data_IF_048593229563
#
_entry.id   IF_048593229563
#
_cell.length_a   1.000
_cell.length_b   1.000
_cell.length_c   1.000
_cell.angle_alpha   90.00
_cell.angle_beta   90.00
_cell.angle_gamma   90.00
#
_symmetry.space_group_name_H-M   'P 1'
#
loop_
_entity.id
_entity.type
_entity.pdbx_description
1 polymer ?
#
# COMPACT_ATOMS: atom_id res chain seq x y z
N UNK A 1 -0.21 29.79 -15.82
CA UNK A 1 0.45 29.37 -14.67
C UNK A 1 0.62 27.74 -14.55
N UNK A 2 1.32 26.81 -14.74
CA UNK A 2 1.35 25.74 -14.19
C UNK A 2 1.25 25.46 -13.05
N UNK A 3 0.09 24.96 -11.98
CA UNK A 3 0.07 24.19 -10.91
C UNK A 3 0.93 22.55 -11.49
N UNK A 4 1.85 22.66 -10.60
CA UNK A 4 2.86 21.33 -10.56
C UNK A 4 2.56 20.99 -9.17
N UNK A 5 1.37 19.79 -9.84
CA UNK A 5 1.25 18.90 -8.16
C UNK A 5 2.27 18.14 -7.69
N UNK A 6 3.24 18.32 -6.55
CA UNK A 6 4.35 17.71 -6.38
C UNK A 6 3.73 16.04 -5.76
N UNK A 7 4.92 15.67 -6.11
CA UNK A 7 4.95 13.63 -6.35
C UNK A 7 4.43 13.37 -4.33
N UNK A 8 3.57 13.01 -4.51
CA UNK A 8 3.54 12.48 -2.55
C UNK A 8 4.48 11.85 -2.84
N UNK A 9 5.32 11.71 -1.40
CA UNK A 9 6.34 11.19 -0.58
C UNK A 9 5.65 10.74 0.83
N UNK A 10 5.21 9.53 0.58
CA UNK A 10 4.71 8.86 1.83
C UNK A 10 5.64 7.93 3.00
N UNK A 11 6.05 8.51 3.80
CA UNK A 11 7.17 7.93 5.08
C UNK A 11 6.00 6.73 5.65
N UNK A 12 6.85 5.82 5.45
CA UNK A 12 6.43 4.74 5.86
C UNK A 12 7.00 4.27 7.19
N UNK A 13 6.36 4.83 8.39
CA UNK A 13 7.00 4.49 9.59
C UNK A 13 7.50 3.81 10.12
N UNK A 14 7.27 2.70 10.29
CA UNK A 14 7.20 1.31 10.72
C UNK A 14 8.22 -0.07 9.54
N UNK A 15 8.21 0.39 8.14
CA UNK A 15 8.43 -0.81 7.58
C UNK A 15 8.00 -2.16 7.33
N UNK A 16 6.98 -1.96 8.36
CA UNK A 16 5.91 -3.30 8.41
C UNK A 16 4.43 -3.52 7.44
N UNK A 17 4.33 -4.40 6.87
CA UNK A 17 3.60 -4.61 6.07
C UNK A 17 1.70 -4.99 7.25
N UNK A 18 2.30 -5.45 8.12
CA UNK A 18 1.16 -5.96 8.56
C UNK A 18 0.41 -4.70 9.92
N UNK A 19 1.46 -3.60 9.36
CA UNK A 19 0.76 -2.43 10.53
C UNK A 19 2.09 -1.07 10.61
N UNK A 20 1.77 0.18 9.51
CA UNK A 20 2.24 1.49 9.79
C UNK A 20 1.49 2.51 9.06
N UNK A 21 1.84 3.84 9.69
CA UNK A 21 1.40 4.91 9.22
C UNK A 21 2.42 5.12 8.22
N UNK A 22 1.56 6.03 6.91
CA UNK A 22 1.92 6.69 5.58
C UNK A 22 1.68 8.00 5.40
N UNK A 23 2.86 8.56 6.56
CA UNK A 23 2.62 10.26 6.16
C UNK A 23 2.87 10.71 5.51
N UNK A 24 2.26 11.53 4.37
CA UNK A 24 2.89 12.44 3.35
C UNK A 24 4.06 13.20 4.11
N UNK A 25 5.44 13.84 3.45
CA UNK A 25 6.06 15.04 3.68
C UNK A 25 5.50 16.45 3.60
N UNK A 26 4.80 16.77 2.81
CA UNK A 26 3.95 17.77 2.78
C UNK A 26 2.45 18.29 3.63
N UNK A 27 2.43 16.96 4.73
CA UNK A 27 1.15 17.06 5.18
C UNK A 27 -0.08 16.94 4.29
N UNK A 28 -0.09 16.75 3.04
CA UNK A 28 -1.32 16.31 2.12
C UNK A 28 -2.26 14.83 2.22
N UNK A 29 -1.71 14.29 2.72
CA UNK A 29 -2.23 12.91 3.10
C UNK A 29 -2.00 11.80 3.75
N UNK A 30 -2.73 11.35 4.69
CA UNK A 30 -2.56 10.09 5.91
C UNK A 30 -2.69 9.50 5.74
N UNK A 31 -2.13 8.31 5.51
CA UNK A 31 -2.77 6.67 5.40
C UNK A 31 -2.67 5.96 6.54
N UNK A 32 -2.94 4.71 6.73
CA UNK A 32 -2.30 3.85 8.17
C UNK A 32 -2.91 2.70 7.42
N UNK A 33 -2.11 1.65 7.59
CA UNK A 33 -2.26 0.08 7.24
C UNK A 33 -2.65 -0.55 9.06
N UNK A 34 -3.57 -1.31 9.15
CA UNK A 34 -3.45 -1.98 10.73
C UNK A 34 -3.87 -3.61 10.34
N UNK A 35 -4.04 -3.56 11.54
CA UNK A 35 -4.81 -5.40 11.84
C UNK A 35 -6.43 -4.44 12.26
N UNK A 36 -7.80 -5.10 12.39
CA UNK A 36 -8.94 -4.94 12.65
C UNK A 36 -8.47 -4.46 14.60
N UNK A 37 -9.29 -3.71 15.22
CA UNK A 37 -9.77 -3.65 16.33
C UNK A 37 -9.76 -4.83 17.07
N UNK A 38 -9.37 -4.81 18.40
CA UNK A 38 -9.71 -6.33 18.77
C UNK A 38 -11.10 -6.70 19.27
N UNK A 39 -11.98 -4.97 19.30
CA UNK A 39 -13.34 -5.71 19.38
C UNK A 39 -14.06 -6.26 18.19
N UNK A 40 -13.53 -5.97 16.82
CA UNK A 40 -13.84 -6.57 15.47
C UNK A 40 -13.09 -8.04 15.24
N UNK A 41 -12.31 -8.31 15.42
CA UNK A 41 -11.04 -9.06 15.10
C UNK A 41 -12.37 -10.50 14.83
N UNK A 42 -13.10 -10.74 15.67
CA UNK A 42 -13.79 -12.42 16.08
C UNK A 42 -14.29 -12.03 14.03
N UNK A 43 -14.73 -11.04 13.29
CA UNK A 43 -15.67 -10.87 12.21
C UNK A 43 -15.01 -10.96 11.28
N UNK A 44 -13.83 -11.02 11.20
CA UNK A 44 -12.60 -11.04 10.12
C UNK A 44 -12.17 -12.46 10.02
N UNK A 45 -11.62 -12.85 9.18
CA UNK A 45 -10.34 -14.04 8.96
C UNK A 45 -9.16 -13.52 9.43
N UNK A 46 -8.66 -14.47 9.76
CA UNK A 46 -6.68 -14.22 10.05
C UNK A 46 -6.27 -14.88 8.49
N UNK A 47 -5.16 -13.86 8.01
CA UNK A 47 -4.95 -12.59 8.82
C UNK A 47 -6.04 -11.40 8.08
N UNK A 48 -6.23 -10.24 8.09
CA UNK A 48 -6.79 -9.38 7.79
C UNK A 48 -6.42 -8.22 8.27
N UNK A 49 -5.92 -6.94 6.96
CA UNK A 49 -5.29 -5.72 6.88
C UNK A 49 -6.49 -4.53 7.14
N UNK A 50 -6.70 -3.88 7.02
CA UNK A 50 -7.34 -2.74 7.13
C UNK A 50 -6.44 -1.00 6.76
N UNK A 51 -6.79 -0.69 5.63
CA UNK A 51 -5.94 0.76 5.00
C UNK A 51 -7.32 2.00 5.37
N UNK A 52 -7.13 2.86 5.79
CA UNK A 52 -7.57 3.98 6.04
C UNK A 52 -6.86 5.13 5.76
N UNK A 53 -7.93 5.96 5.26
CA UNK A 53 -7.62 7.44 5.23
C UNK A 53 -7.87 8.58 6.44
N UNK A 54 -6.58 8.25 7.07
CA UNK A 54 -7.13 8.98 9.01
C UNK A 54 -6.91 10.57 8.34
N UNK A 55 -6.88 11.02 7.65
CA UNK A 55 -6.72 12.49 7.58
C UNK A 55 -5.82 13.46 8.69
N UNK A 56 -5.20 13.01 9.01
CA UNK A 56 -4.37 13.46 9.96
C UNK A 56 -2.76 12.79 10.27
N UNK A 57 -2.27 13.53 10.99
CA UNK A 57 -0.68 13.05 11.02
C UNK A 57 -0.24 11.75 12.10
N UNK A 58 0.17 10.99 11.99
CA UNK A 58 0.62 9.76 13.21
C UNK A 58 1.31 10.51 14.24
N UNK A 59 2.03 11.49 14.18
CA UNK A 59 2.41 12.70 15.29
C UNK A 59 1.79 13.52 16.39
N UNK A 60 0.51 13.91 15.93
CA UNK A 60 -0.17 14.53 17.21
C UNK A 60 -0.32 13.90 18.53
N UNK A 61 -0.04 14.41 19.44
CA UNK A 61 -0.20 14.27 20.79
C UNK A 61 -1.06 13.33 21.37
N UNK A 62 -2.70 13.22 20.74
CA UNK A 62 -4.01 12.50 20.88
C UNK A 62 -3.80 11.37 20.73
N UNK A 63 -2.92 10.55 20.78
CA UNK A 63 -2.84 9.23 19.81
C UNK A 63 -2.78 7.73 20.52
N UNK A 64 -3.89 7.44 21.75
CA UNK A 64 -3.80 6.38 22.10
C UNK A 64 -5.46 5.99 21.63
N UNK A 65 -6.09 6.67 20.83
CA UNK A 65 -7.46 6.28 20.04
C UNK A 65 -7.56 5.96 18.80
N UNK A 66 -8.46 4.54 18.62
CA UNK A 66 -8.36 4.13 17.21
C UNK A 66 -8.39 5.04 16.24
N UNK A 67 -8.61 4.77 14.85
CA UNK A 67 -8.99 5.43 13.87
C UNK A 67 -10.42 5.71 14.30
N UNK A 68 -10.96 6.59 14.35
CA UNK A 68 -12.68 6.79 14.71
C UNK A 68 -13.26 6.62 13.38
N UNK A 69 -12.80 6.37 12.32
CA UNK A 69 -13.27 5.56 10.71
C UNK A 69 -12.84 4.81 10.22
N UNK A 70 -14.28 4.43 9.89
CA UNK A 70 -14.38 3.11 8.94
C UNK A 70 -12.93 2.97 7.67
N UNK A 71 -12.53 1.72 7.79
CA UNK A 71 -11.48 1.79 7.03
C UNK A 71 -11.84 2.18 5.30
N UNK A 72 -11.37 2.71 4.66
CA UNK A 72 -11.20 2.90 3.17
C UNK A 72 -10.98 1.66 2.67
N UNK A 73 -10.19 0.65 3.17
CA UNK A 73 -10.09 -0.69 2.03
C UNK A 73 -9.70 -1.81 2.70
N UNK A 74 -10.31 -3.03 3.14
CA UNK A 74 -10.30 -4.39 4.07
C UNK A 74 -9.63 -5.30 2.94
N UNK A 75 -8.59 -5.80 3.52
CA UNK A 75 -7.72 -7.04 2.71
C UNK A 75 -7.90 -7.96 4.21
N UNK A 76 -8.84 -9.20 3.47
CA UNK A 76 -8.98 -10.44 4.12
C UNK A 76 -8.04 -11.60 3.15
N UNK A 77 -7.26 -11.77 3.94
CA UNK A 77 -6.14 -12.91 3.37
C UNK A 77 -6.57 -14.19 4.02
N UNK A 78 -6.24 -14.77 3.03
CA UNK A 78 -6.54 -16.86 2.85
C UNK A 78 -5.60 -17.55 3.82
N UNK A 79 -6.25 -18.88 4.37
CA UNK A 79 -4.92 -19.10 4.94
C UNK A 79 -3.61 -19.74 4.26
N UNK A 80 -2.27 -19.97 5.08
CA UNK A 80 -1.13 -20.39 4.34
C UNK A 80 -0.77 -19.15 3.09
N UNK A 81 -0.56 -18.21 3.45
CA UNK A 81 0.00 -17.18 2.45
C UNK A 81 -1.14 -16.95 1.42
N UNK A 82 -1.90 -17.45 1.34
CA UNK A 82 -3.40 -17.58 0.19
C UNK A 82 -3.43 -16.04 -0.19
N UNK A 83 -3.76 -15.28 -1.14
CA UNK A 83 -5.04 -14.15 -1.36
C UNK A 83 -6.06 -14.54 -0.86
N UNK A 84 -7.24 -13.82 -0.64
CA UNK A 84 -7.98 -13.59 -0.20
C UNK A 84 -9.42 -12.79 -0.91
N UNK A 85 -9.95 -11.57 -0.06
CA UNK A 85 -10.51 -10.62 -1.11
C UNK A 85 -9.95 -9.22 -0.72
N UNK A 86 -10.29 -8.47 -1.43
CA UNK A 86 -10.19 -6.74 -1.29
C UNK A 86 -11.21 -6.43 -1.15
N UNK A 87 -11.89 -5.75 -0.27
CA UNK A 87 -13.16 -4.66 -0.37
C UNK A 87 -12.89 -3.43 -0.37
N UNK A 88 -13.33 -1.97 -1.07
CA UNK A 88 -13.54 -1.31 -1.27
C UNK A 88 -14.54 -0.39 -0.71
N UNK A 89 -14.66 0.39 0.70
CA UNK A 89 -16.03 0.59 1.35
C UNK A 89 -16.62 1.48 1.15
N UNK A 90 -16.50 2.58 0.43
CA UNK A 90 -16.75 3.36 0.22
C UNK A 90 -17.39 3.20 -1.14
N UNK A 91 -17.29 2.62 -1.78
CA UNK A 91 -17.83 2.20 -3.13
C UNK A 91 -18.24 0.94 -3.09
N UNK A 92 -18.84 0.54 -1.88
CA UNK A 92 -19.32 -1.33 -1.75
C UNK A 92 -18.76 -2.49 -2.66
N UNK A 93 -17.72 -1.79 -3.77
CA UNK A 93 -16.95 -3.10 -4.34
C UNK A 93 -16.13 -4.62 -3.80
N UNK A 94 -16.65 -5.08 -3.87
CA UNK A 94 -15.62 -6.44 -3.03
C UNK A 94 -14.80 -7.18 -4.27
N UNK A 95 -14.24 -8.18 -4.33
CA UNK A 95 -14.02 -8.65 -5.21
C UNK A 95 -12.32 -9.69 -4.97
N UNK A 96 -12.09 -11.08 -5.33
CA UNK A 96 -11.24 -12.00 -5.10
C UNK A 96 -9.75 -11.31 -5.29
N UNK A 97 -8.65 -10.78 -4.77
CA UNK A 97 -7.77 -10.24 -4.24
C UNK A 97 -6.76 -11.30 -5.89
N UNK A 98 -7.03 -11.78 -6.13
CA UNK A 98 -6.19 -13.08 -7.26
C UNK A 98 -6.92 -12.51 -8.82
N UNK A 99 -8.10 -11.60 -8.48
CA UNK A 99 -8.90 -11.51 -9.82
C UNK A 99 -8.21 -9.30 -10.04
N UNK A 100 -8.19 -8.95 -8.87
CA UNK A 100 -7.83 -7.78 -8.51
C UNK A 100 -5.97 -7.66 -9.48
N UNK A 101 -5.36 -8.38 -8.50
CA UNK A 101 -4.20 -8.11 -8.42
C UNK A 101 -3.60 -9.93 -9.40
N UNK A 102 -3.46 -9.72 -10.92
CA UNK A 102 -3.03 -10.74 -11.62
C UNK A 102 -1.70 -11.07 -11.58
N UNK A 103 -1.31 -12.17 -11.94
CA UNK A 103 0.18 -12.69 -12.11
C UNK A 103 0.07 -11.77 -14.03
N UNK A 104 1.19 -11.35 -14.22
CA UNK A 104 1.80 -10.91 -15.03
C UNK A 104 1.62 -11.97 -16.84
N UNK A 105 2.34 -13.36 -16.07
CA UNK A 105 2.46 -14.35 -17.34
C UNK A 105 2.38 -15.60 -15.80
N UNK A 106 2.11 -16.41 -17.14
CA UNK A 106 2.02 -18.01 -15.90
C UNK A 106 3.46 -18.41 -15.75
N UNK A 107 4.35 -17.73 -16.52
CA UNK A 107 5.63 -18.13 -15.98
C UNK A 107 6.51 -16.98 -15.69
N UNK A 108 6.18 -15.87 -14.72
CA UNK A 108 6.47 -14.88 -14.50
C UNK A 108 6.63 -15.24 -12.80
N UNK A 109 7.61 -14.99 -12.48
CA UNK A 109 7.64 -14.60 -10.77
C UNK A 109 6.12 -14.33 -10.21
N UNK A 110 5.71 -14.52 -8.86
CA UNK A 110 4.73 -14.35 -8.36
C UNK A 110 4.92 -12.66 -7.73
N UNK A 111 6.30 -12.28 -8.23
CA UNK A 111 6.37 -10.87 -7.30
C UNK A 111 6.40 -9.81 -8.05
N UNK A 112 5.72 -10.12 -9.77
CA UNK A 112 5.23 -9.52 -10.63
C UNK A 112 3.77 -9.57 -11.15
N UNK A 113 3.03 -8.66 -10.61
CA UNK A 113 1.59 -8.51 -10.83
C UNK A 113 1.05 -7.49 -11.33
N UNK A 114 -0.06 -7.60 -12.23
CA UNK A 114 -0.69 -5.90 -12.67
C UNK A 114 -1.84 -6.35 -11.99
N UNK A 115 -2.65 -4.70 -11.75
CA UNK A 115 -3.63 -4.67 -11.24
C UNK A 115 -4.35 -3.54 -12.46
N UNK A 116 -6.08 -3.64 -12.35
CA UNK A 116 -6.47 -2.38 -13.22
C UNK A 116 -6.85 -1.49 -12.13
N UNK A 117 -6.82 -0.16 -12.20
CA UNK A 117 -7.27 0.40 -11.42
C UNK A 117 -8.86 1.14 -11.73
N UNK A 118 -9.23 2.11 -10.77
CA UNK A 118 -10.77 2.82 -10.78
C UNK A 118 -10.41 4.01 -11.83
N UNK A 119 -9.76 4.14 -12.57
CA UNK A 119 -9.20 5.03 -13.79
C UNK A 119 -9.87 4.22 -15.11
N UNK A 120 -9.81 2.87 -15.13
CA UNK A 120 -9.77 2.15 -15.52
C UNK A 120 -8.00 1.25 -16.79
N UNK A 121 -6.81 1.68 -16.70
CA UNK A 121 -5.88 1.80 -16.70
C UNK A 121 -5.01 0.59 -15.81
N UNK A 122 -4.74 -0.10 -16.77
CA UNK A 122 -3.59 -1.15 -16.23
C UNK A 122 -1.70 -0.78 -15.52
N UNK A 123 -1.38 -1.80 -13.72
CA UNK A 123 -0.42 -0.92 -13.59
C UNK A 123 0.15 -2.20 -12.90
N UNK A 124 1.24 -2.49 -13.10
CA UNK A 124 1.73 -3.23 -13.02
C UNK A 124 3.57 -2.82 -11.38
N UNK A 125 3.65 -3.61 -10.84
CA UNK A 125 4.37 -3.99 -9.62
C UNK A 125 4.93 -5.30 -9.86
N UNK A 126 6.81 -4.75 -9.89
CA UNK A 126 7.39 -5.34 -10.20
C UNK A 126 8.54 -5.08 -8.94
N UNK A 127 8.94 -6.58 -8.07
CA UNK A 127 10.01 -6.37 -6.75
C UNK A 127 11.14 -6.28 -7.17
N UNK A 128 12.07 -5.41 -7.14
CA UNK A 128 13.43 -5.30 -7.03
C UNK A 128 13.79 -5.45 -8.17
N UNK A 129 13.08 -4.51 -9.46
CA UNK A 129 13.62 -4.30 -10.57
C UNK A 129 14.64 -3.19 -10.97
N UNK A 130 14.82 -2.41 -10.14
CA UNK A 130 15.47 -0.86 -10.17
C UNK A 130 16.44 -0.97 -8.74
N UNK A 131 17.41 -0.92 -8.56
CA UNK A 131 18.75 -1.29 -7.66
C UNK A 131 18.01 0.22 -6.66
N UNK A 132 18.05 -0.24 -6.03
CA UNK A 132 17.07 0.74 -4.17
C UNK A 132 15.83 1.03 -4.29
N UNK A 133 14.74 0.28 -5.58
CA UNK A 133 13.61 -0.08 -4.95
C UNK A 133 13.25 -1.32 -4.52
N UNK A 134 13.03 -1.53 -3.14
CA UNK A 134 11.68 -3.12 -3.63
C UNK A 134 10.91 -3.39 -4.00
N UNK A 135 9.99 -1.54 -4.58
CA UNK A 135 8.99 -2.82 -5.42
C UNK A 135 8.81 -0.87 -6.21
N UNK A 136 8.91 -1.10 -7.46
CA UNK A 136 8.06 -0.35 -8.55
C UNK A 136 7.18 -0.86 -9.55
N UNK A 137 6.07 0.12 -9.21
CA UNK A 137 4.83 0.40 -10.35
C UNK A 137 4.89 1.06 -11.27
N UNK A 138 4.90 0.57 -12.32
CA UNK A 138 4.83 1.14 -13.92
C UNK A 138 3.41 1.03 -14.24
N UNK A 139 3.06 1.71 -15.61
CA UNK A 139 1.75 1.86 -16.49
C UNK A 139 1.90 0.85 -17.39
N UNK A 140 1.03 0.65 -18.60
CA UNK A 140 1.16 -0.19 -19.46
C UNK A 140 2.22 0.40 -20.69
N UNK A 141 2.71 1.69 -20.81
CA UNK A 141 3.67 2.01 -21.06
C UNK A 141 5.77 1.91 -20.61
N UNK A 142 5.90 1.15 -19.56
CA UNK A 142 6.86 1.07 -18.64
C UNK A 142 7.42 2.36 -18.02
N UNK A 143 6.29 3.15 -17.58
CA UNK A 143 6.52 4.43 -17.21
C UNK A 143 6.55 4.39 -15.53
N UNK A 144 7.20 4.76 -15.10
CA UNK A 144 7.40 4.83 -13.65
C UNK A 144 5.90 5.35 -12.66
N UNK A 145 5.28 5.13 -12.10
CA UNK A 145 3.96 5.19 -11.34
C UNK A 145 4.14 5.58 -9.95
N UNK A 146 5.17 4.63 -9.12
CA UNK A 146 5.18 4.88 -7.96
C UNK A 146 6.55 3.78 -7.97
N UNK A 147 7.40 3.83 -6.66
CA UNK A 147 7.81 3.53 -6.34
C UNK A 147 7.85 3.22 -4.56
N UNK A 148 8.54 1.87 -4.13
CA UNK A 148 8.46 1.74 -2.15
C UNK A 148 10.15 1.62 -2.36
N UNK A 149 11.13 2.13 -0.91
CA UNK A 149 12.45 1.94 -0.96
C UNK A 149 12.36 1.60 0.33
N UNK A 150 12.75 0.67 1.17
CA UNK A 150 12.98 0.67 2.72
C UNK A 150 14.56 1.39 2.78
N UNK A 151 14.60 2.02 3.53
CA UNK A 151 16.10 1.75 4.08
C UNK A 151 17.01 1.38 4.28
N UNK A 152 18.18 1.85 3.70
CA UNK A 152 19.43 0.65 3.50
C UNK A 152 20.06 0.44 5.45
N UNK A 153 20.62 -0.80 5.74
CA UNK A 153 20.39 -1.14 6.86
C UNK A 153 22.11 -0.46 6.96
N UNK A 154 22.71 -0.13 6.39
CA UNK A 154 23.94 0.89 6.45
C UNK A 154 23.59 2.40 6.74
N UNK A 155 22.57 3.05 6.80
CA UNK A 155 22.20 4.61 6.69
C UNK A 155 21.76 4.32 8.68
N UNK A 156 22.35 5.18 8.84
CA UNK A 156 21.14 6.02 10.43
C UNK A 156 20.10 6.84 9.71
N UNK A 157 19.02 6.25 10.78
CA UNK A 157 17.67 6.82 10.75
C UNK A 157 17.33 8.10 11.28
N UNK A 158 17.68 9.14 11.25
CA UNK A 158 17.72 10.30 11.96
C UNK A 158 16.15 11.07 11.60
N UNK A 159 15.52 10.84 12.72
CA UNK A 159 14.44 11.57 12.84
C UNK A 159 12.98 10.64 11.60
N UNK A 160 13.46 10.23 11.04
CA UNK A 160 12.59 9.25 9.92
C UNK A 160 12.66 8.23 10.02
N UNK A 161 11.91 6.85 9.50
CA UNK A 161 12.32 5.89 9.29
C UNK A 161 13.14 5.05 8.80
N UNK A 162 13.33 5.97 7.00
CA UNK A 162 13.71 6.22 5.80
C UNK A 162 12.97 5.09 5.07
N UNK A 163 12.23 4.76 5.46
CA UNK A 163 11.03 4.14 3.93
C UNK A 163 10.71 4.95 3.60
N UNK A 164 10.08 4.87 2.19
CA UNK A 164 9.34 5.47 1.50
C UNK A 164 8.18 5.02 0.46
N UNK A 165 7.19 5.45 0.21
CA UNK A 165 6.55 5.11 -0.82
C UNK A 165 6.37 6.29 -1.82
N UNK A 166 6.93 6.25 -2.99
CA UNK A 166 6.54 7.64 -3.60
C UNK A 166 5.72 7.49 -4.98
N UNK A 167 4.96 8.41 -4.80
CA UNK A 167 3.86 8.09 -5.94
C UNK A 167 3.58 9.59 -6.97
N UNK A 168 4.40 9.24 -8.15
CA UNK A 168 4.40 10.35 -9.28
C UNK A 168 2.88 11.40 -9.23
N UNK A 169 3.40 12.78 -9.49
CA UNK A 169 2.37 13.74 -9.26
C UNK A 169 1.13 13.34 -10.18
N UNK A 170 1.22 12.55 -11.73
CA UNK A 170 0.13 12.38 -12.52
C UNK A 170 -0.79 11.10 -11.97
N UNK A 171 -0.17 10.01 -11.21
CA UNK A 171 -1.36 8.95 -10.22
C UNK A 171 -1.23 9.03 -8.85
N UNK A 172 -0.84 10.46 -8.45
CA UNK A 172 -1.58 10.67 -6.58
C UNK A 172 -2.66 10.72 -6.38
N UNK A 173 -3.73 11.19 -7.54
CA UNK A 173 -5.13 10.05 -7.01
C UNK A 173 -5.45 9.00 -6.85
N UNK A 174 -4.44 7.98 -7.36
CA UNK A 174 -4.54 6.86 -7.33
C UNK A 174 -3.99 5.57 -5.88
N UNK A 175 -3.70 7.22 -4.97
CA UNK A 175 -2.94 6.92 -3.80
C UNK A 175 -2.93 5.91 -2.91
N UNK A 176 -4.82 5.79 -2.22
CA UNK A 176 -5.27 4.73 -2.17
C UNK A 176 -4.77 2.95 -2.31
N UNK A 177 -5.12 3.26 -4.13
CA UNK A 177 -5.14 1.98 -4.70
C UNK A 177 -3.90 1.22 -4.59
N UNK A 178 -2.54 2.61 -5.02
CA UNK A 178 -1.27 1.85 -5.15
C UNK A 178 -0.91 1.54 -3.63
N UNK A 179 -1.11 1.91 -2.55
CA UNK A 179 -0.96 1.53 -1.01
C UNK A 179 -1.76 0.20 -0.95
N UNK A 180 -2.99 0.53 -1.42
CA UNK A 180 -3.48 -0.79 -1.13
C UNK A 180 -2.63 -2.68 -2.28
N UNK A 181 -2.45 -2.27 -3.13
CA UNK A 181 -1.68 -3.59 -4.04
C UNK A 181 -0.61 -3.33 -3.42
N UNK A 182 0.31 -2.46 -3.15
CA UNK A 182 1.43 -2.67 -2.29
C UNK A 182 1.45 -3.80 -0.99
N UNK A 183 0.76 -3.26 -0.48
CA UNK A 183 0.28 -4.00 0.79
C UNK A 183 0.19 -5.62 0.56
N UNK A 184 -0.96 -5.81 -0.45
CA UNK A 184 -1.23 -7.34 -0.99
C UNK A 184 0.59 -8.13 -1.83
N UNK A 185 1.25 -7.18 -2.21
CA UNK A 185 2.01 -6.94 -2.73
C UNK A 185 3.43 -7.81 -1.54
N UNK A 186 3.77 -7.21 -0.95
CA UNK A 186 4.30 -7.41 0.79
C UNK A 186 3.82 -8.41 1.38
N UNK A 187 2.82 -8.51 1.28
CA UNK A 187 2.10 -9.34 2.07
C UNK A 187 3.04 -11.09 1.38
N UNK A 188 2.13 -11.01 -0.10
CA UNK A 188 2.76 -11.90 -1.06
C UNK A 188 4.23 -12.39 -0.82
N UNK A 189 5.17 -11.31 -0.47
CA UNK A 189 7.08 -11.46 -0.60
C UNK A 189 7.11 -12.12 0.55
N UNK A 190 6.49 -11.59 2.13
CA UNK A 190 6.47 -12.04 3.09
C UNK A 190 5.96 -13.86 3.37
N UNK A 191 5.30 -13.91 2.81
CA UNK A 191 5.16 -15.60 2.65
C UNK A 191 5.34 -16.39 1.82
N UNK A 192 6.72 -15.98 1.09
CA UNK A 192 7.60 -16.41 -0.26
C UNK A 192 8.49 -17.14 0.78
N UNK A 193 9.38 -16.52 1.69
CA UNK A 193 9.92 -16.87 2.66
C UNK A 193 9.61 -17.23 3.72
#
# INVERSE_FOLDING_TARGET
MINKTLPYYLEDRTGQYTGSDFDEVYDRLFLRVARPPPSQESHFAEPTLMVYNTGRRSSSQRHSRPPQRDPAVVLEFGPNGALGTVSFVESGVSMPMGQYLRKTSMFAGSLSRKFAAANGEEYRWIHRAVKGHEWSCVDSRDYVVAHYSLKPPEKPAYNTSGNMLTIYEPFTHLALEILTTLTIMRYLAANKY
#
